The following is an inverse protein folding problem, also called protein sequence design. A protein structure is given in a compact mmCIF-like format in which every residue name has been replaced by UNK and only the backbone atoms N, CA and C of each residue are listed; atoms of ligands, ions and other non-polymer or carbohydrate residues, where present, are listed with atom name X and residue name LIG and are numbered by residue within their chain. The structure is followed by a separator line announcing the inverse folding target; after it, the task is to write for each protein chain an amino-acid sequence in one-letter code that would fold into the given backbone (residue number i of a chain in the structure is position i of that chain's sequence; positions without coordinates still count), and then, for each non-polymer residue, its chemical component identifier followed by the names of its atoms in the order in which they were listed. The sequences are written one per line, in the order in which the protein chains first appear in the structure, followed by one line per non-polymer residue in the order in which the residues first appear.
data_IF_432695412625
#
_entry.id   IF_432695412625
#
_cell.length_a   1.000
_cell.length_b   1.000
_cell.length_c   1.000
_cell.angle_alpha   90.00
_cell.angle_beta   90.00
_cell.angle_gamma   90.00
#
_symmetry.space_group_name_H-M   'P 1'
#
loop_
_entity.id
_entity.type
_entity.pdbx_description
1 polymer ?
#
# COMPACT_ATOMS: atom_id res chain seq x y z
N UNK A 1 8.38 -4.85 -12.42
CA UNK A 1 6.76 -4.80 -11.39
C UNK A 1 6.28 -3.90 -10.93
N UNK A 2 5.70 -3.34 -11.28
CA UNK A 2 4.90 -1.72 -10.41
C UNK A 2 3.66 -2.40 -10.10
N UNK A 3 3.32 -2.22 -8.42
CA UNK A 3 2.77 -2.40 -8.04
C UNK A 3 1.92 -0.97 -6.58
N UNK A 4 0.65 -0.64 -7.18
CA UNK A 4 0.06 0.40 -6.59
C UNK A 4 -0.84 0.29 -5.55
N UNK A 5 -0.70 0.83 -4.25
CA UNK A 5 -1.42 0.90 -2.74
C UNK A 5 -2.20 1.58 -2.76
N UNK A 6 -3.62 1.63 -3.11
CA UNK A 6 -4.80 2.87 -3.13
C UNK A 6 -5.24 2.60 -1.87
N UNK A 7 -5.80 3.74 -1.28
CA UNK A 7 -6.44 4.21 0.17
C UNK A 7 -7.52 5.19 -0.47
N UNK A 8 -8.60 5.36 0.31
CA UNK A 8 -9.33 7.22 0.31
C UNK A 8 -8.45 7.99 0.04
N UNK A 9 -7.56 8.55 1.42
CA UNK A 9 -7.42 9.73 1.35
C UNK A 9 -5.48 9.87 1.05
N UNK A 10 -4.89 8.82 0.70
CA UNK A 10 -3.29 8.48 0.23
C UNK A 10 -2.53 9.22 0.94
N UNK A 11 -2.80 9.26 2.71
CA UNK A 11 -2.25 10.20 3.60
C UNK A 11 -1.70 8.91 4.79
N UNK A 12 -1.64 7.75 4.91
CA UNK A 12 -1.39 7.13 5.97
C UNK A 12 -1.44 5.87 5.16
N UNK A 13 -2.12 4.61 5.50
CA UNK A 13 -1.76 3.15 5.08
C UNK A 13 -1.15 3.05 3.57
N UNK A 14 -1.53 3.47 2.71
CA UNK A 14 -0.84 3.95 1.24
C UNK A 14 0.57 4.50 1.15
N UNK A 15 1.03 5.24 2.21
CA UNK A 15 1.67 5.88 1.79
C UNK A 15 3.14 5.07 3.12
N UNK A 16 2.70 4.18 4.51
CA UNK A 16 3.22 3.35 4.63
C UNK A 16 3.19 1.69 4.07
N UNK A 17 2.28 1.99 3.07
CA UNK A 17 2.28 0.66 2.03
C UNK A 17 3.91 0.73 1.02
N UNK A 18 3.81 1.98 0.61
CA UNK A 18 4.54 2.39 -0.72
C UNK A 18 6.07 2.41 -0.07
N UNK A 19 5.98 2.94 0.90
CA UNK A 19 7.32 3.65 1.30
C UNK A 19 7.97 1.55 1.94
N UNK A 20 7.25 1.33 2.64
CA UNK A 20 8.16 -0.23 2.97
C UNK A 20 8.58 -1.33 2.11
N UNK A 21 7.14 -1.08 1.20
CA UNK A 21 7.57 -2.01 0.27
C UNK A 21 8.95 -1.97 -0.44
N UNK A 22 9.09 -0.40 -1.17
CA UNK A 22 10.20 0.23 -1.78
C UNK A 22 11.63 -0.10 -1.05
N UNK A 23 11.09 -0.12 0.41
CA UNK A 23 12.25 -0.32 1.44
C UNK A 23 13.03 -1.83 1.25
N UNK A 24 12.12 -2.39 1.24
CA UNK A 24 12.09 -4.23 1.00
C UNK A 24 12.09 -4.81 -0.08
N UNK A 25 12.22 -3.47 -1.54
CA UNK A 25 11.97 -4.17 -2.32
C UNK A 25 13.16 -5.03 -3.03
N UNK A 26 13.53 -6.02 -3.77
CA UNK A 26 13.94 -6.47 -4.67
C UNK A 26 14.72 -5.43 -6.03
N UNK A 27 15.30 -5.76 -6.30
CA UNK A 27 15.46 -5.05 -8.35
C UNK A 27 14.47 -4.99 -8.92
N UNK A 28 13.35 -4.69 -9.71
CA UNK A 28 12.51 -4.82 -11.38
C UNK A 28 11.16 -4.69 -10.15
N UNK A 29 11.39 -4.52 -8.85
CA UNK A 29 10.35 -4.39 -7.93
C UNK A 29 9.87 -2.18 -8.10
N UNK A 30 8.60 -2.07 -7.94
CA UNK A 30 8.26 -0.63 -7.21
C UNK A 30 7.22 -0.38 -7.06
N UNK A 31 7.01 0.21 -5.80
CA UNK A 31 5.56 0.74 -5.33
C UNK A 31 5.72 2.15 -5.29
N UNK A 32 4.27 2.53 -5.97
CA UNK A 32 3.46 3.77 -5.57
C UNK A 32 2.16 3.62 -5.06
N UNK A 33 1.99 4.96 -4.75
CA UNK A 33 0.33 4.95 -3.79
C UNK A 33 -0.39 6.36 -4.67
N UNK A 34 -1.62 5.97 -4.81
CA UNK A 34 -2.81 7.07 -4.75
C UNK A 34 -3.96 6.90 -3.86
N UNK A 35 -4.94 7.94 -3.91
CA UNK A 35 -6.02 7.94 -3.03
C UNK A 35 -7.24 8.44 -4.45
N UNK A 36 -8.36 7.49 -4.05
CA UNK A 36 -9.39 8.09 -4.83
C UNK A 36 -10.10 9.40 -4.36
N UNK A 37 -9.64 10.00 -2.85
CA UNK A 37 -10.02 11.02 -2.83
C UNK A 37 -9.12 11.57 -1.67
N UNK A 38 -8.03 11.94 -2.97
CA UNK A 38 -6.53 12.64 -2.08
C UNK A 38 -6.48 13.31 -1.46
N UNK A 39 -6.31 13.75 0.33
CA UNK A 39 -5.98 14.97 1.00
C UNK A 39 -5.01 15.92 0.54
N UNK A 40 -4.23 15.96 -0.33
CA UNK A 40 -3.12 16.86 -1.10
C UNK A 40 -2.30 16.63 0.13
N UNK A 41 -1.92 16.45 1.21
CA UNK A 41 -1.21 15.84 2.44
C UNK A 41 -0.82 14.82 2.95
N UNK A 42 0.72 14.21 3.08
CA UNK A 42 0.82 13.07 3.67
C UNK A 42 0.82 13.14 5.16
N UNK A 43 -0.19 12.33 5.94
CA UNK A 43 -0.24 12.82 7.55
C UNK A 43 1.20 12.79 8.42
N UNK A 44 1.46 13.81 8.88
CA UNK A 44 3.04 13.79 9.59
C UNK A 44 3.29 12.73 10.26
N UNK A 45 2.40 11.54 11.19
CA UNK A 45 2.87 10.78 11.92
C UNK A 45 3.23 9.46 11.28
N UNK A 46 2.46 9.63 9.69
CA UNK A 46 3.26 8.59 8.91
C UNK A 46 4.54 9.11 8.74
N UNK A 47 4.94 9.57 8.24
CA UNK A 47 6.24 10.09 7.85
C UNK A 47 7.09 9.87 8.98
N UNK A 48 6.91 10.45 10.14
CA UNK A 48 7.37 10.09 12.00
C UNK A 48 7.57 8.91 11.96
N UNK A 49 6.71 8.13 11.56
CA UNK A 49 6.80 6.24 11.93
C UNK A 49 8.10 5.61 10.80
N UNK A 50 7.68 6.23 9.78
CA UNK A 50 8.73 5.60 8.78
C UNK A 50 9.87 6.37 9.11
N UNK A 51 10.19 7.21 9.76
CA UNK A 51 11.52 7.65 9.96
C UNK A 51 12.10 7.04 11.14
N UNK A 52 11.36 6.87 11.87
CA UNK A 52 11.73 6.40 13.26
C UNK A 52 12.15 4.58 13.00
N UNK A 53 11.43 3.98 12.01
CA UNK A 53 11.67 2.73 11.55
C UNK A 53 12.69 2.76 10.52
N UNK A 54 13.51 3.69 9.97
CA UNK A 54 15.03 4.27 9.05
C UNK A 54 14.41 3.64 7.92
N UNK A 55 13.62 4.15 7.67
CA UNK A 55 12.47 4.20 6.03
C UNK A 55 13.00 5.55 5.23
N UNK A 56 13.19 5.72 4.31
CA UNK A 56 13.18 6.83 3.41
C UNK A 56 11.62 8.00 3.14
N UNK A 57 11.85 8.85 3.60
CA UNK A 57 10.43 9.29 3.35
C UNK A 57 10.25 10.08 1.82
N UNK A 58 11.68 10.33 1.15
CA UNK A 58 11.82 11.00 -0.20
C UNK A 58 10.83 10.71 -1.34
N UNK A 59 10.16 11.82 -1.96
CA UNK A 59 9.43 11.18 -3.00
C UNK A 59 7.70 10.81 -2.31
N UNK A 60 7.28 11.03 -1.57
CA UNK A 60 6.07 10.53 -1.11
C UNK A 60 5.37 11.52 -0.86
N UNK A 61 4.34 11.76 -1.59
CA UNK A 61 2.92 12.80 -1.52
C UNK A 61 1.98 11.73 -1.46
N UNK A 62 0.67 12.96 -1.24
CA UNK A 62 -0.72 12.48 -1.16
C UNK A 62 -0.99 12.89 -2.91
N UNK A 63 -1.74 11.53 -3.74
CA UNK A 63 -2.22 12.34 -5.13
C UNK A 63 -2.87 11.37 -5.24
N UNK A 64 -3.73 11.58 -6.61
CA UNK A 64 -4.95 10.88 -7.05
C UNK A 64 -4.50 10.20 -7.97
N UNK A 65 -5.22 8.94 -8.62
CA UNK A 65 -5.28 7.90 -9.68
C UNK A 65 -4.50 8.34 -10.69
N UNK A 66 -5.24 9.49 -11.36
CA UNK A 66 -4.90 10.88 -12.68
C UNK A 66 -3.10 10.58 -12.70
N UNK A 67 -2.62 10.27 -11.47
CA UNK A 67 -0.69 10.52 -11.91
C UNK A 67 -0.24 9.07 -12.89
N UNK A 68 -1.22 8.06 -12.69
CA UNK A 68 -0.73 6.87 -13.45
C UNK A 68 -1.14 7.04 -14.26
N UNK A 69 -1.90 7.88 -15.26
CA UNK A 69 -2.44 7.38 -16.43
C UNK A 69 -1.90 6.86 -17.33
N UNK A 70 -0.92 7.55 -17.43
CA UNK A 70 0.65 7.36 -18.67
C UNK A 70 1.53 6.45 -18.27
N UNK A 71 1.42 5.70 -16.73
CA UNK A 71 2.53 4.73 -16.52
C UNK A 71 1.81 3.99 -15.74
N UNK A 72 0.62 2.80 -16.17
CA UNK A 72 0.09 1.89 -14.98
C UNK A 72 0.64 0.90 -14.47
N UNK A 73 0.13 0.55 -13.22
CA UNK A 73 0.45 -0.79 -12.40
C UNK A 73 0.29 -1.96 -12.99
N UNK A 74 0.97 -2.64 -12.54
CA UNK A 74 0.54 -4.33 -12.87
C UNK A 74 -0.26 -5.00 -12.00
N UNK A 75 0.00 -4.44 -11.15
CA UNK A 75 -0.60 -4.62 -9.44
C UNK A 75 -1.65 -3.41 -8.55
N UNK A 76 -2.71 -3.78 -8.50
CA UNK A 76 -3.71 -2.79 -7.33
C UNK A 76 -3.71 -3.44 -6.27
N UNK A 77 -3.42 -2.61 -5.12
CA UNK A 77 -4.02 -3.42 -3.93
C UNK A 77 -4.11 -2.31 -3.27
N UNK A 78 -5.57 -2.72 -2.47
CA UNK A 78 -6.16 -1.40 -1.87
C UNK A 78 -6.45 -2.09 -0.98
N UNK A 79 -5.83 -1.45 0.11
CA UNK A 79 -5.35 -1.30 1.70
C UNK A 79 -6.82 -0.46 2.71
N UNK A 80 -8.03 -0.49 2.39
CA UNK A 80 -8.70 0.43 2.86
C UNK A 80 -10.06 -0.44 2.44
N UNK A 81 -10.63 -1.19 3.53
CA UNK A 81 -12.06 -1.58 2.86
C UNK A 81 -12.92 -0.14 2.04
N UNK A 82 -13.33 0.91 2.49
CA UNK A 82 -13.81 2.01 1.27
C UNK A 82 -13.54 2.26 0.07
N UNK A 83 -12.21 1.63 -0.01
CA UNK A 83 -11.05 1.79 -1.45
C UNK A 83 -11.99 0.21 -1.83
N UNK A 84 -12.09 -0.53 -1.44
CA UNK A 84 -12.68 -1.70 -2.37
C UNK A 84 -14.00 -1.74 -2.71
N UNK A 85 -14.58 -0.87 -2.40
CA UNK A 85 -15.84 -0.82 -3.27
C UNK A 85 -15.97 0.96 -4.18
N UNK A 86 -15.05 1.51 -4.14
CA UNK A 86 -14.81 2.47 -4.88
C UNK A 86 -14.84 2.39 -6.87
N UNK A 87 -15.56 2.46 -7.38
CA UNK A 87 -14.67 2.11 -8.61
C UNK A 87 -13.60 2.60 -9.10
N UNK A 88 -12.70 1.49 -9.40
CA UNK A 88 -11.92 1.07 -9.73
C UNK A 88 -11.35 2.10 -11.51
N UNK A 89 -10.81 3.66 -11.76
CA UNK A 89 -10.72 3.69 -13.09
C UNK A 89 -10.31 2.97 -14.02
N UNK A 90 -11.34 2.75 -15.20
CA UNK A 90 -11.49 1.96 -16.16
C UNK A 90 -9.86 1.78 -16.64
N UNK A 91 -8.74 2.50 -16.99
CA UNK A 91 -7.50 2.38 -17.24
C UNK A 91 -6.22 1.90 -16.20
N UNK A 92 -6.83 0.63 -15.02
CA UNK A 92 -6.11 -0.48 -13.96
C UNK A 92 -6.43 -1.57 -14.90
N UNK A 93 -7.34 -1.28 -15.99
CA UNK A 93 -8.29 -2.65 -16.56
C UNK A 93 -7.27 -3.82 -16.32
N UNK A 94 -5.82 -4.07 -17.17
CA UNK A 94 -5.29 -5.08 -17.07
C UNK A 94 -4.81 -5.83 -15.92
N UNK A 95 -4.92 -4.86 -14.99
CA UNK A 95 -3.88 -4.94 -13.09
C UNK A 95 -4.11 -6.16 -12.75
N UNK A 96 -3.74 -6.90 -12.03
CA UNK A 96 -3.96 -7.89 -11.19
C UNK A 96 -4.92 -7.16 -9.73
N UNK A 97 -5.88 -7.62 -8.98
CA UNK A 97 -6.70 -6.56 -8.18
C UNK A 97 -6.58 -7.60 -6.87
N UNK A 98 -6.05 -6.87 -5.88
CA UNK A 98 -5.88 -7.33 -4.13
C UNK A 98 -6.62 -6.67 -3.50
N UNK A 99 -7.10 -7.25 -2.03
CA UNK A 99 -7.26 -6.49 -0.76
C UNK A 99 -6.66 -6.79 0.07
N UNK A 100 -5.73 -6.00 0.68
CA UNK A 100 -4.99 -6.23 1.67
C UNK A 100 -5.48 -4.96 3.41
N UNK A 101 -6.74 -5.52 3.63
CA UNK A 101 -7.16 -4.59 4.38
C UNK A 101 -6.36 -4.37 5.78
N UNK A 102 -6.07 -2.78 5.61
CA UNK A 102 -5.44 -2.50 7.28
C UNK A 102 -6.23 -1.41 8.10
N UNK A 103 -6.35 -1.53 9.54
CA UNK A 103 -6.82 -0.86 9.94
C UNK A 103 -6.14 0.51 10.16
N UNK A 104 -6.92 1.45 10.19
CA UNK A 104 -6.35 3.05 10.29
C UNK A 104 -5.68 3.18 11.48
N UNK A 105 -4.51 3.36 11.67
CA UNK A 105 -3.98 3.92 12.89
C UNK A 105 -3.81 5.25 12.79
N UNK A 106 -4.16 6.14 12.58
CA UNK A 106 -5.08 7.35 12.55
C UNK A 106 -6.52 7.53 13.14
N UNK A 107 -6.80 6.26 13.38
CA UNK A 107 -8.47 6.95 13.87
C UNK A 107 -8.47 5.69 15.47
N UNK A 108 -7.25 5.51 15.77
CA UNK A 108 -6.63 5.39 17.11
C UNK A 108 -7.03 6.53 18.46
N UNK A 109 -8.12 6.07 18.96
CA UNK A 109 -8.71 7.40 20.29
C UNK A 109 -7.41 7.14 21.22
N UNK A 110 -6.05 7.41 22.12
CA UNK A 110 -5.77 6.85 23.09
C UNK A 110 -4.75 7.69 23.31
N UNK A 111 -3.43 7.43 24.70
CA UNK A 111 -2.52 8.27 24.44
C UNK A 111 -1.48 7.78 23.47
N UNK A 112 0.03 9.00 23.38
CA UNK A 112 0.82 8.88 22.45
C UNK A 112 1.24 7.58 22.10
N UNK A 113 1.73 6.74 23.71
CA UNK A 113 2.18 5.30 23.15
C UNK A 113 1.08 4.15 22.67
N UNK A 114 -0.21 4.77 22.90
CA UNK A 114 -1.53 3.48 22.26
C UNK A 114 -1.49 4.20 20.48
N UNK A 115 -1.24 5.14 20.38
CA UNK A 115 -1.48 5.69 19.22
C UNK A 115 0.12 5.09 18.26
N UNK A 116 1.02 4.92 18.98
CA UNK A 116 2.96 4.65 18.41
C UNK A 116 2.46 3.42 18.06
N UNK A 117 1.95 2.27 19.04
CA UNK A 117 1.56 1.09 19.29
C UNK A 117 1.41 0.31 17.96
N UNK A 118 -0.12 0.94 17.54
CA UNK A 118 -0.77 1.04 16.56
C UNK A 118 -0.58 1.28 14.53
N UNK A 119 0.89 2.74 14.72
CA UNK A 119 1.49 2.81 13.71
C UNK A 119 2.45 1.72 13.71
N UNK A 120 3.01 0.94 14.70
CA UNK A 120 4.47 0.11 14.33
C UNK A 120 3.74 -1.28 14.42
N UNK A 121 2.03 -1.61 14.64
CA UNK A 121 1.47 -2.69 14.14
C UNK A 121 0.97 -2.65 12.68
N UNK A 122 0.90 -1.54 12.52
CA UNK A 122 0.37 -1.37 11.03
C UNK A 122 1.49 -1.80 10.57
N UNK A 123 2.72 -1.42 10.25
CA UNK A 123 3.83 -1.62 9.77
C UNK A 123 4.21 -2.74 9.63
N UNK A 124 4.41 -3.29 10.82
CA UNK A 124 5.11 -4.96 10.98
C UNK A 124 4.05 -5.79 10.13
N UNK A 125 2.43 -5.31 10.05
CA UNK A 125 1.79 -6.17 9.17
C UNK A 125 2.08 -5.70 7.52
N UNK A 126 2.06 -4.79 7.56
CA UNK A 126 2.68 -4.37 5.73
C UNK A 126 3.89 -5.50 5.65
N UNK A 127 4.93 -5.27 6.51
CA UNK A 127 6.30 -5.90 6.22
C UNK A 127 5.64 -7.59 6.15
N UNK A 128 5.41 -8.27 6.73
CA UNK A 128 4.78 -9.41 7.01
C UNK A 128 4.48 -9.50 5.32
N UNK A 129 3.15 -8.67 4.84
CA UNK A 129 2.98 -8.78 3.91
C UNK A 129 3.64 -8.79 2.31
N UNK A 130 4.74 -7.68 2.50
CA UNK A 130 5.55 -7.66 1.81
C UNK A 130 6.91 -9.00 1.56
N UNK A 131 6.92 -9.23 2.70
CA UNK A 131 7.74 -9.81 2.55
C UNK A 131 6.83 -11.68 1.82
N UNK A 132 5.89 -11.99 2.32
CA UNK A 132 5.20 -12.94 1.07
C UNK A 132 4.98 -12.40 0.09
N UNK A 133 4.78 -11.32 -0.49
CA UNK A 133 4.69 -11.17 -1.81
C UNK A 133 5.86 -11.07 -2.31
N UNK A 134 6.94 -10.73 -2.45
CA UNK A 134 8.12 -10.90 -2.66
C UNK A 134 9.00 -12.45 -2.90
N UNK A 135 8.11 -13.23 -2.22
CA UNK A 135 8.42 -14.50 -1.96
C UNK A 135 7.31 -15.85 -2.97
N UNK A 136 6.46 -14.88 -4.08
CA UNK A 136 5.67 -15.15 -4.85
C UNK A 136 6.89 -15.66 -5.90
N UNK A 137 6.58 -16.94 -6.86
CA UNK A 137 7.19 -17.17 -7.95
C UNK A 137 6.50 -16.78 -9.22
N UNK A 138 6.46 -15.12 -9.62
CA UNK A 138 5.92 -14.44 -10.12
C UNK A 138 6.04 -14.96 -11.90
N UNK A 139 7.30 -15.98 -12.05
CA UNK A 139 8.11 -16.27 -13.47
C UNK A 139 7.01 -17.54 -13.86
N UNK A 140 6.34 -18.42 -12.94
CA UNK A 140 6.16 -19.92 -13.21
C UNK A 140 4.39 -19.46 -12.77
N UNK A 141 3.88 -18.70 -12.27
CA UNK A 141 2.13 -18.53 -11.52
C UNK A 141 1.58 -18.18 -13.06
N UNK A 142 0.26 -18.41 -13.29
CA UNK A 142 -0.68 -18.43 -14.23
C UNK A 142 -1.46 -16.98 -13.35
N UNK A 143 -2.24 -16.07 -14.25
CA UNK A 143 -2.56 -15.09 -13.38
C UNK A 143 -3.97 -15.02 -12.27
N UNK A 144 -4.35 -15.99 -12.78
CA UNK A 144 -5.50 -16.71 -11.37
C UNK A 144 -4.96 -17.35 -10.60
N UNK A 145 -3.47 -17.67 -10.23
CA UNK A 145 -2.91 -18.19 -9.20
C UNK A 145 -1.92 -17.15 -8.39
N UNK A 146 -1.34 -15.77 -8.99
CA UNK A 146 -1.29 -15.01 -8.70
C UNK A 146 -1.97 -14.08 -8.08
N UNK A 147 -3.55 -13.95 -8.73
CA UNK A 147 -4.63 -13.67 -7.58
C UNK A 147 -5.08 -14.08 -6.66
N UNK A 148 -4.58 -15.58 -6.72
CA UNK A 148 -5.09 -16.39 -5.35
C UNK A 148 -4.02 -16.18 -4.67
N UNK A 149 -2.85 -16.10 -4.87
CA UNK A 149 -1.64 -16.04 -3.64
C UNK A 149 -1.61 -14.22 -2.64
N UNK A 150 -1.99 -13.47 -3.88
CA UNK A 150 -1.97 -11.98 -3.44
C UNK A 150 -2.94 -11.75 -2.09
N UNK A 151 -4.33 -12.53 -3.08
CA UNK A 151 -6.06 -12.64 -2.04
C UNK A 151 -5.05 -13.10 -0.49
N UNK A 152 -4.47 -14.71 -0.53
CA UNK A 152 -3.93 -15.03 0.77
C UNK A 152 -2.91 -14.45 1.50
N UNK A 153 -2.29 -13.30 0.35
CA UNK A 153 -1.53 -12.11 1.16
C UNK A 153 -2.43 -11.03 2.34
N UNK A 154 -3.39 -11.10 1.61
CA UNK A 154 -4.65 -9.87 2.18
C UNK A 154 -5.26 -9.93 3.29
N UNK A 155 -4.89 -11.31 3.65
CA UNK A 155 -5.86 -12.14 4.50
C UNK A 155 -4.36 -12.98 6.35
N UNK A 156 -2.99 -12.63 5.44
CA UNK A 156 -2.17 -12.40 6.59
C UNK A 156 -2.31 -11.59 7.56
#
# INVERSE_FOLDING_TARGET
MRVLFMCTANSCRSILSEALFNHLAPEGFEAVSAGSFPKGQVLPRSLTTLQQAGISIEGLSSKGNDAFEGNPPDIVITVCDKATGEACPVYFGPALKSHWGLEDPSDVVGDEPAIDAAFRATLARIELRCQAFFAIPFATLGRDELKRELDRIGAL
#
